data_IF_807150127409
#
_entry.id   IF_807150127409
#
_cell.length_a   1.000
_cell.length_b   1.000
_cell.length_c   1.000
_cell.angle_alpha   90.00
_cell.angle_beta   90.00
_cell.angle_gamma   90.00
#
_symmetry.space_group_name_H-M   'P 1'
#
loop_
_entity.id
_entity.type
_entity.pdbx_description
1 polymer ?
#
# COMPACT_ATOMS: atom_id res chain seq x y z
N UNK A 1 9.03 19.62 -27.45
CA UNK A 1 9.16 20.11 -26.39
C UNK A 1 10.02 18.38 -25.31
N UNK A 2 11.25 18.51 -24.72
CA UNK A 2 11.89 17.78 -24.67
C UNK A 2 11.12 17.28 -23.37
N UNK A 3 10.23 15.72 -23.42
CA UNK A 3 9.97 14.70 -22.68
C UNK A 3 11.03 14.08 -21.92
N UNK A 4 11.07 14.21 -20.48
CA UNK A 4 11.99 12.92 -20.06
C UNK A 4 11.13 12.09 -19.13
N UNK A 5 11.33 10.94 -18.88
CA UNK A 5 10.41 9.96 -18.93
C UNK A 5 10.97 9.63 -17.27
N UNK A 6 9.67 9.00 -16.23
CA UNK A 6 9.50 9.16 -14.99
C UNK A 6 11.43 8.38 -14.25
N UNK A 7 11.38 7.44 -15.23
CA UNK A 7 12.89 6.44 -15.19
C UNK A 7 13.81 7.52 -14.83
N UNK A 8 14.37 8.51 -15.87
CA UNK A 8 14.95 9.08 -16.00
C UNK A 8 15.13 10.61 -14.83
N UNK A 9 14.23 10.98 -14.55
CA UNK A 9 14.28 11.76 -13.89
C UNK A 9 14.17 11.19 -12.42
N UNK A 10 13.89 9.97 -12.41
CA UNK A 10 14.24 9.41 -10.96
C UNK A 10 15.76 8.98 -10.48
N UNK A 11 15.98 8.57 -11.72
CA UNK A 11 17.93 8.26 -11.71
C UNK A 11 18.59 9.49 -11.64
N UNK A 12 18.45 10.89 -12.11
CA UNK A 12 18.93 12.02 -12.01
C UNK A 12 18.58 12.76 -10.80
N UNK A 13 17.46 12.77 -9.86
CA UNK A 13 17.10 13.31 -8.79
C UNK A 13 17.58 12.26 -7.51
N UNK A 14 17.58 11.32 -7.78
CA UNK A 14 17.43 9.86 -6.38
C UNK A 14 18.61 8.98 -6.72
N UNK A 15 19.19 8.93 -7.74
CA UNK A 15 20.52 8.11 -8.02
C UNK A 15 19.61 6.74 -8.74
N UNK A 16 20.18 5.90 -9.13
CA UNK A 16 20.08 4.87 -10.06
C UNK A 16 19.86 3.53 -8.98
N UNK A 17 18.78 2.42 -8.78
CA UNK A 17 18.46 2.17 -8.12
C UNK A 17 19.81 0.91 -7.29
N UNK A 18 19.72 1.06 -6.34
CA UNK A 18 20.86 0.18 -5.16
C UNK A 18 21.44 1.26 -4.97
N UNK A 19 21.49 2.08 -4.87
CA UNK A 19 22.20 3.54 -3.98
C UNK A 19 21.09 3.89 -2.66
N UNK A 20 21.94 3.98 -1.70
CA UNK A 20 20.51 4.20 -0.31
C UNK A 20 19.60 5.17 -0.86
N UNK A 21 19.95 6.43 -1.23
CA UNK A 21 18.45 7.42 -1.50
C UNK A 21 17.90 6.94 -2.03
N UNK A 22 17.95 6.25 -3.43
CA UNK A 22 16.73 5.47 -3.83
C UNK A 22 16.11 4.48 -3.47
N UNK A 23 16.79 3.58 -2.44
CA UNK A 23 16.74 2.26 -2.21
C UNK A 23 15.32 2.80 -1.12
N UNK A 24 15.64 4.13 -0.09
CA UNK A 24 15.09 4.89 0.79
C UNK A 24 13.34 4.97 0.40
N UNK A 25 13.43 5.71 -1.06
CA UNK A 25 12.21 6.15 -1.44
C UNK A 25 11.76 4.97 -2.28
N UNK A 26 12.25 3.88 -2.76
CA UNK A 26 11.53 2.86 -3.10
C UNK A 26 10.71 2.16 -2.01
N UNK A 27 11.44 2.18 -1.03
CA UNK A 27 10.76 1.29 0.41
C UNK A 27 9.63 2.40 1.53
N UNK A 28 9.66 3.60 1.03
CA UNK A 28 8.69 4.62 1.45
C UNK A 28 7.66 4.17 0.57
N UNK A 29 7.82 3.98 -1.06
CA UNK A 29 6.65 3.77 -1.87
C UNK A 29 6.38 2.58 -1.34
N UNK A 30 6.89 1.27 -1.15
CA UNK A 30 5.96 0.24 -1.37
C UNK A 30 4.90 0.15 0.07
N UNK A 31 5.44 0.86 0.88
CA UNK A 31 3.98 1.13 1.80
C UNK A 31 2.85 0.95 1.55
N UNK A 32 2.84 2.17 0.68
CA UNK A 32 1.82 3.56 0.24
C UNK A 32 1.31 2.52 -1.20
N UNK A 33 1.92 1.24 -1.94
CA UNK A 33 1.76 0.47 -2.89
C UNK A 33 0.78 -0.48 -1.83
N UNK A 34 0.79 -0.81 -0.40
CA UNK A 34 -0.13 -1.88 0.00
C UNK A 34 -1.29 -1.33 0.19
N UNK A 35 -1.36 0.24 0.49
CA UNK A 35 -3.08 1.12 1.14
C UNK A 35 -3.54 1.01 -0.70
N UNK A 36 -2.69 0.94 -1.82
CA UNK A 36 -3.33 0.86 -2.95
C UNK A 36 -4.27 -0.27 -3.74
N UNK A 37 -3.47 -1.47 -2.94
CA UNK A 37 -3.95 -2.63 -3.15
C UNK A 37 -5.16 -3.10 -2.46
N UNK A 38 -5.18 -2.86 -1.65
CA UNK A 38 -6.10 -2.64 -0.52
C UNK A 38 -7.29 -2.17 -0.85
N UNK A 39 -7.23 -0.82 -0.83
CA UNK A 39 -8.05 -0.03 -1.99
C UNK A 39 -8.93 -0.69 -3.21
N UNK A 40 -8.53 -0.98 -4.22
CA UNK A 40 -8.16 -1.76 -5.04
C UNK A 40 -9.53 -3.34 -4.78
N UNK A 41 -8.85 -3.88 -3.76
CA UNK A 41 -9.61 -5.27 -3.52
C UNK A 41 -11.07 -4.45 -2.86
N UNK A 42 -11.23 -3.83 -2.16
CA UNK A 42 -12.44 -3.17 -1.50
C UNK A 42 -13.43 -2.81 -2.59
N UNK A 43 -12.92 -2.07 -3.47
CA UNK A 43 -13.62 -1.34 -4.44
C UNK A 43 -13.63 -2.55 -5.39
N UNK A 44 -13.46 -3.73 -5.81
CA UNK A 44 -14.22 -4.96 -6.47
C UNK A 44 -14.85 -5.63 -5.94
N UNK A 45 -14.72 -5.76 -4.06
CA UNK A 45 -15.72 -6.29 -3.78
C UNK A 45 -17.39 -5.32 -3.65
N UNK A 46 -17.08 -4.29 -4.04
CA UNK A 46 -17.78 -3.53 -3.93
C UNK A 46 -18.42 -2.83 -2.53
N UNK A 47 -17.34 -2.97 -2.00
CA UNK A 47 -17.44 -2.27 -0.19
C UNK A 47 -17.08 -1.01 -0.34
N UNK A 48 -17.65 0.33 0.48
CA UNK A 48 -17.54 1.35 0.58
C UNK A 48 -16.26 1.61 1.98
N UNK A 49 -15.60 2.53 2.20
CA UNK A 49 -14.80 2.39 3.85
C UNK A 49 -15.48 1.96 4.68
N UNK A 50 -16.52 2.76 4.78
CA UNK A 50 -17.02 2.43 6.00
C UNK A 50 -17.76 0.60 6.20
N UNK A 51 -18.35 -0.12 5.47
CA UNK A 51 -18.25 -1.13 5.00
C UNK A 51 -17.56 -1.87 5.59
N UNK A 52 -16.63 -2.04 5.08
CA UNK A 52 -14.88 -2.54 5.51
C UNK A 52 -14.57 -2.13 6.79
N UNK A 53 -14.52 -1.24 7.23
CA UNK A 53 -14.23 -0.49 8.54
C UNK A 53 -15.46 -1.57 9.67
N UNK A 54 -16.42 -1.41 9.25
CA UNK A 54 -17.49 -2.25 10.16
C UNK A 54 -17.32 -3.84 10.15
N UNK A 55 -17.04 -4.25 9.07
CA UNK A 55 -16.23 -5.60 8.94
C UNK A 55 -15.09 -6.23 9.58
N UNK A 56 -13.93 -5.15 9.81
CA UNK A 56 -13.12 -5.41 10.85
C UNK A 56 -13.26 -5.00 11.94
N UNK A 57 -14.21 -4.08 12.94
CA UNK A 57 -14.10 -3.62 13.86
C UNK A 57 -13.50 -2.28 13.98
N UNK A 58 -13.40 -1.32 12.83
CA UNK A 58 -12.67 -0.46 12.87
C UNK A 58 -13.27 0.80 12.94
N UNK A 59 -12.72 2.24 12.92
CA UNK A 59 -13.28 3.04 12.22
C UNK A 59 -12.78 3.55 10.80
N UNK A 60 -13.86 4.25 10.14
CA UNK A 60 -13.92 4.53 8.47
C UNK A 60 -12.48 5.61 8.63
N UNK A 61 -12.26 6.38 9.17
CA UNK A 61 -11.07 7.14 9.31
C UNK A 61 -9.58 6.27 9.58
N UNK A 62 -9.45 5.00 10.08
CA UNK A 62 -8.86 4.08 10.09
C UNK A 62 -8.27 3.39 8.66
N UNK A 63 -9.50 3.21 8.30
CA UNK A 63 -9.06 2.80 6.80
C UNK A 63 -9.26 3.26 5.32
N UNK A 64 -9.51 4.78 5.79
CA UNK A 64 -9.46 5.22 4.89
C UNK A 64 -7.45 6.31 5.34
N UNK A 65 -7.23 5.71 6.25
CA UNK A 65 -5.60 6.30 6.34
C UNK A 65 -4.39 4.76 5.63
N UNK A 66 -5.54 3.90 5.68
CA UNK A 66 -4.54 2.89 5.66
C UNK A 66 -4.76 3.05 4.12
N UNK A 67 -5.90 3.07 3.48
CA UNK A 67 -6.06 3.04 2.13
C UNK A 67 -4.64 4.23 1.28
N UNK A 68 -4.73 5.77 2.06
CA UNK A 68 -4.42 6.70 1.69
C UNK A 68 -3.10 6.75 1.99
N UNK A 69 -2.46 6.93 2.85
CA UNK A 69 -0.73 6.74 3.57
C UNK A 69 0.05 5.78 4.13
N UNK A 70 -0.86 5.09 3.45
CA UNK A 70 0.58 3.30 3.59
C UNK A 70 0.93 3.07 5.19
N UNK A 71 0.59 3.81 6.04
CA UNK A 71 1.17 3.98 7.37
C UNK A 71 1.29 3.25 8.02
N UNK A 72 2.25 2.76 8.82
CA UNK A 72 2.47 1.59 10.20
C UNK A 72 0.74 0.72 10.13
N UNK A 73 0.68 0.39 9.34
CA UNK A 73 0.03 -1.21 9.29
C UNK A 73 0.87 -2.08 9.61
N UNK A 74 0.04 -2.57 11.18
CA UNK A 74 0.74 -4.03 11.33
C UNK A 74 0.05 -5.39 10.92
N UNK A 75 1.08 -6.14 10.28
CA UNK A 75 0.64 -7.38 9.91
C UNK A 75 -0.61 -7.72 10.51
N UNK A 76 -0.71 -7.96 11.79
CA UNK A 76 -2.15 -7.87 12.26
C UNK A 76 -3.70 -7.53 11.50
N UNK A 77 -2.97 -5.91 11.56
CA UNK A 77 -4.31 -5.84 10.58
C UNK A 77 -4.48 -5.62 9.20
N UNK A 78 -3.11 -6.12 8.41
CA UNK A 78 -3.39 -6.57 7.22
C UNK A 78 -4.26 -7.69 7.52
N UNK A 79 -4.00 -8.80 8.26
CA UNK A 79 -4.42 -9.66 8.03
C UNK A 79 -5.85 -9.97 8.16
N UNK A 80 -6.81 -8.71 9.82
CA UNK A 80 -7.50 -8.91 10.09
C UNK A 80 -8.44 -7.96 8.54
N UNK A 81 -7.84 -7.18 7.83
CA UNK A 81 -8.45 -6.60 6.57
C UNK A 81 -8.55 -7.23 5.06
N UNK A 82 -7.43 -8.23 4.99
CA UNK A 82 -7.87 -9.09 4.11
C UNK A 82 -8.40 -10.07 3.84
N UNK A 83 -8.29 -10.82 5.36
CA UNK A 83 -8.69 -12.02 5.47
C UNK A 83 -10.16 -12.01 5.93
N UNK A 84 -10.79 -10.91 6.83
CA UNK A 84 -12.22 -10.61 7.52
C UNK A 84 -12.96 -9.95 6.71
N UNK A 85 -12.18 -8.97 6.71
CA UNK A 85 -12.80 -7.67 5.73
C UNK A 85 -13.09 -8.12 4.10
N UNK A 86 -12.43 -8.38 3.16
CA UNK A 86 -12.32 -8.52 2.41
C UNK A 86 -12.15 -10.55 1.28
N UNK A 87 -12.29 -10.99 2.67
CA UNK A 87 -12.29 -12.75 2.52
C UNK A 87 -11.24 -12.99 1.41
N UNK A 88 -10.42 -12.32 1.76
CA UNK A 88 -8.78 -12.84 0.34
C UNK A 88 -7.83 -13.80 1.57
N UNK A 89 -6.79 -13.71 1.09
CA UNK A 89 -5.66 -14.71 2.04
C UNK A 89 -4.24 -13.50 1.23
N UNK A 90 -3.56 -13.60 2.68
CA UNK A 90 -2.32 -12.63 2.69
C UNK A 90 -1.14 -14.09 2.52
N UNK A 91 -0.11 -14.06 1.19
CA UNK A 91 1.09 -14.46 1.49
C UNK A 91 2.52 -13.78 1.42
N UNK A 92 3.05 -13.82 2.30
CA UNK A 92 4.23 -13.38 3.03
C UNK A 92 5.68 -14.16 2.38
N UNK A 93 6.45 -13.94 1.53
CA UNK A 93 7.73 -14.59 1.60
C UNK A 93 8.61 -13.37 1.98
N UNK A 94 10.17 -13.82 2.74
CA UNK A 94 10.92 -13.48 3.01
C UNK A 94 12.42 -14.07 1.90
N UNK A 95 12.77 -13.20 1.15
CA UNK A 95 14.56 -13.98 0.63
C UNK A 95 15.63 -13.55 1.68
N UNK A 96 16.27 -14.33 1.48
CA UNK A 96 18.11 -14.14 2.43
C UNK A 96 18.90 -14.71 1.45
#
# INVERSE_FOLDING_TARGET
MNTKSWKDIKDSVYGKKGTERRDELDRDFESFKIGLLLKKAREEKHLTQEQLADLVDKKRTYISRVENNGSNLTLKTLFDIVEKGLGGKVNISIEV
#
